data_IF_239079924436
#
_entry.id   IF_239079924436
#
_cell.length_a   1.000
_cell.length_b   1.000
_cell.length_c   1.000
_cell.angle_alpha   90.00
_cell.angle_beta   90.00
_cell.angle_gamma   90.00
#
_symmetry.space_group_name_H-M   'P 1'
#
loop_
_entity.id
_entity.type
_entity.pdbx_description
1 polymer ?
#
# COMPACT_ATOMS: atom_id res chain seq x y z
N UNK A 1 40.98 6.87 45.85
CA UNK A 1 39.91 6.54 45.48
C UNK A 1 38.65 7.27 45.39
N UNK A 2 39.17 8.45 44.19
CA UNK A 2 38.31 9.20 44.01
C UNK A 2 37.65 9.18 42.01
N UNK A 3 38.50 8.45 41.50
CA UNK A 3 38.38 8.51 40.20
C UNK A 3 37.23 7.10 39.76
N UNK A 4 37.41 6.07 40.33
CA UNK A 4 36.30 5.38 40.46
C UNK A 4 35.02 5.88 40.56
N UNK A 5 34.32 6.68 41.17
CA UNK A 5 33.15 7.53 41.30
C UNK A 5 33.09 8.32 40.40
N UNK A 6 33.96 8.26 39.08
CA UNK A 6 33.49 9.15 37.72
C UNK A 6 33.16 8.58 36.80
N UNK A 7 33.93 7.12 36.75
CA UNK A 7 34.00 6.46 35.87
C UNK A 7 32.05 5.94 36.16
N UNK A 8 31.67 5.50 37.33
CA UNK A 8 30.18 5.13 37.08
C UNK A 8 29.22 6.02 36.65
N UNK A 9 30.06 7.20 36.97
CA UNK A 9 28.17 8.10 36.24
C UNK A 9 28.45 8.17 34.50
N UNK A 10 29.51 7.94 34.06
CA UNK A 10 29.12 7.81 32.35
C UNK A 10 28.78 6.62 31.41
N UNK A 11 28.64 5.74 32.65
CA UNK A 11 28.25 4.85 31.87
C UNK A 11 26.62 4.69 31.91
N UNK A 12 26.44 5.67 32.72
CA UNK A 12 24.43 5.95 32.50
C UNK A 12 24.18 6.59 32.30
N UNK A 13 24.67 7.30 30.94
CA UNK A 13 24.41 8.30 30.03
C UNK A 13 24.11 7.93 28.77
N UNK A 14 24.89 6.70 28.31
CA UNK A 14 23.96 5.70 27.53
C UNK A 14 23.14 5.28 27.65
N UNK A 15 21.92 5.84 27.77
CA UNK A 15 20.67 5.44 27.79
C UNK A 15 20.47 4.86 26.87
N UNK A 16 19.57 3.96 26.71
CA UNK A 16 19.09 3.02 25.54
C UNK A 16 18.48 4.58 24.50
N UNK A 17 18.69 4.28 23.67
CA UNK A 17 18.16 5.00 22.56
C UNK A 17 17.64 4.33 22.08
N UNK A 18 16.03 4.01 22.75
CA UNK A 18 15.27 3.47 21.83
C UNK A 18 15.06 3.83 20.34
N UNK A 19 15.79 3.18 19.57
CA UNK A 19 15.77 3.41 18.05
C UNK A 19 14.37 3.29 17.86
N UNK A 20 13.52 3.87 18.13
CA UNK A 20 12.73 3.56 17.53
C UNK A 20 12.12 3.21 16.05
N UNK A 21 12.43 1.48 15.79
CA UNK A 21 12.90 1.15 14.30
C UNK A 21 11.57 1.38 13.58
N UNK A 22 11.49 2.74 12.87
CA UNK A 22 10.26 2.71 11.58
C UNK A 22 10.21 1.40 10.81
N UNK A 23 9.28 0.79 10.40
CA UNK A 23 9.23 -0.45 10.13
C UNK A 23 9.64 -0.05 8.56
N UNK A 24 10.74 -1.45 8.00
CA UNK A 24 11.25 -1.00 6.54
C UNK A 24 10.06 -0.54 5.37
N UNK A 25 9.12 -0.40 5.65
CA UNK A 25 8.15 -0.40 4.26
C UNK A 25 7.24 1.25 5.04
N UNK A 26 7.78 1.78 6.22
CA UNK A 26 6.98 3.03 5.98
C UNK A 26 7.50 3.84 5.19
N UNK A 27 6.70 4.48 4.37
CA UNK A 27 7.28 5.53 3.62
C UNK A 27 5.81 5.45 1.61
N UNK A 28 6.89 6.19 0.87
CA UNK A 28 6.14 6.49 -0.17
C UNK A 28 7.11 5.77 -1.61
N UNK A 29 5.63 4.83 -2.01
CA UNK A 29 6.50 3.78 -2.85
C UNK A 29 5.74 3.96 -3.93
N UNK A 30 5.97 3.05 -5.53
CA UNK A 30 5.32 3.18 -6.59
C UNK A 30 5.93 1.91 -7.78
N UNK A 31 4.74 1.82 -8.36
CA UNK A 31 5.14 0.42 -9.52
C UNK A 31 4.38 1.42 -10.47
N UNK A 32 5.34 1.16 -11.84
CA UNK A 32 4.47 1.13 -13.26
C UNK A 32 4.03 -0.76 -13.52
N UNK A 33 2.65 -0.44 -14.38
CA UNK A 33 2.31 -1.86 -14.50
C UNK A 33 2.66 -1.89 -15.78
N UNK A 34 2.38 -3.21 -16.39
CA UNK A 34 2.55 -3.39 -17.84
C UNK A 34 1.78 -2.69 -18.85
N UNK A 35 0.57 -2.59 -18.45
CA UNK A 35 -0.72 -2.21 -19.07
C UNK A 35 -0.45 -0.34 -18.94
N UNK A 36 0.69 0.01 -18.69
CA UNK A 36 0.79 1.52 -18.75
C UNK A 36 0.52 2.54 -17.29
N UNK A 37 -0.54 1.53 -16.39
CA UNK A 37 -0.86 2.08 -15.28
C UNK A 37 0.22 2.32 -14.36
N UNK A 38 -0.01 3.47 -13.99
CA UNK A 38 1.12 3.52 -12.68
C UNK A 38 0.41 3.94 -11.09
N UNK A 39 1.05 3.34 -10.13
CA UNK A 39 0.34 3.06 -8.80
C UNK A 39 1.22 3.32 -7.71
N UNK A 40 0.83 4.42 -6.81
CA UNK A 40 1.14 4.90 -5.41
C UNK A 40 1.06 4.55 -4.28
N UNK A 41 1.84 3.88 -3.13
CA UNK A 41 1.60 3.44 -2.21
C UNK A 41 2.30 4.45 -0.68
N UNK A 42 1.43 4.84 -0.51
CA UNK A 42 2.03 5.69 0.95
C UNK A 42 1.94 4.55 1.98
N UNK A 43 2.91 4.35 2.43
CA UNK A 43 2.46 3.20 3.96
C UNK A 43 3.31 4.25 5.36
N UNK A 44 2.09 4.17 6.22
CA UNK A 44 2.63 4.58 7.76
C UNK A 44 2.08 3.67 8.77
N UNK A 45 2.47 4.10 9.93
CA UNK A 45 1.71 3.10 10.94
C UNK A 45 0.73 3.15 10.88
N UNK A 46 -0.07 3.77 10.89
CA UNK A 46 -1.59 3.86 11.11
C UNK A 46 -2.47 3.15 9.52
N UNK A 47 -2.05 3.67 8.44
CA UNK A 47 -2.84 3.72 6.89
C UNK A 47 -1.92 2.98 5.88
N UNK A 48 -2.25 2.78 5.08
CA UNK A 48 -1.73 2.62 3.70
C UNK A 48 -3.02 3.52 2.72
N UNK A 49 -2.52 4.31 1.98
CA UNK A 49 -2.95 4.85 0.89
C UNK A 49 -2.45 4.50 -0.47
N UNK A 50 -3.50 3.73 -1.07
CA UNK A 50 -3.20 3.51 -2.35
C UNK A 50 -3.62 4.37 -3.54
N UNK A 51 -3.65 4.80 -4.54
CA UNK A 51 -3.72 5.85 -5.75
C UNK A 51 -3.54 4.89 -7.08
N UNK A 52 -4.05 4.94 -8.13
CA UNK A 52 -3.74 4.11 -9.21
C UNK A 52 -4.59 5.06 -10.12
N UNK A 53 -3.62 5.08 -11.22
CA UNK A 53 -4.55 5.73 -12.74
C UNK A 53 -5.48 5.26 -13.34
N UNK A 54 -6.05 3.93 -12.82
CA UNK A 54 -7.48 3.20 -13.39
C UNK A 54 -8.06 3.80 -13.11
N UNK A 55 -8.44 4.00 -11.87
CA UNK A 55 -9.51 4.96 -10.89
C UNK A 55 -9.06 6.04 -10.05
N UNK A 56 -10.35 6.95 -10.98
CA UNK A 56 -9.96 8.24 -9.95
C UNK A 56 -10.24 8.24 -8.16
N UNK A 57 -10.15 7.43 -7.66
CA UNK A 57 -10.14 7.06 -5.89
C UNK A 57 -8.98 7.21 -5.47
N UNK A 58 -9.67 7.71 -4.26
CA UNK A 58 -8.56 7.49 -3.27
C UNK A 58 -8.65 5.98 -2.14
N UNK A 59 -8.02 4.70 -2.31
CA UNK A 59 -8.32 4.00 -1.21
C UNK A 59 -7.30 4.03 0.03
N UNK A 60 -8.07 3.84 0.97
CA UNK A 60 -7.44 3.72 2.19
C UNK A 60 -7.66 2.78 2.82
N UNK A 61 -6.67 2.12 3.44
CA UNK A 61 -6.40 0.82 4.46
C UNK A 61 -5.85 1.10 6.10
N UNK A 62 -6.74 0.64 6.83
CA UNK A 62 -5.96 0.24 8.34
C UNK A 62 -4.71 -1.26 8.25
N UNK A 63 -3.49 -0.04 8.68
CA UNK A 63 -2.47 -0.21 9.06
C UNK A 63 -2.33 -0.58 10.52
N UNK A 64 -1.58 -2.11 10.87
CA UNK A 64 -0.86 -2.14 11.49
C UNK A 64 0.84 -2.76 11.36
N UNK A 65 1.76 -2.45 11.76
CA UNK A 65 3.06 -2.63 11.38
C UNK A 65 3.48 -3.46 12.88
N UNK A 66 4.08 -4.40 12.27
CA UNK A 66 5.35 -5.87 12.85
C UNK A 66 6.21 -6.13 13.51
N UNK A 67 7.30 -5.71 13.38
CA UNK A 67 8.64 -6.40 12.91
C UNK A 67 9.23 -6.06 11.07
N UNK A 68 8.66 -7.30 10.44
CA UNK A 68 8.89 -6.74 8.98
C UNK A 68 7.35 -7.28 8.20
N UNK A 69 6.22 -6.91 9.09
CA UNK A 69 5.01 -7.23 8.62
C UNK A 69 4.05 -6.35 8.96
N UNK A 70 3.21 -6.34 7.54
CA UNK A 70 2.41 -5.10 7.68
C UNK A 70 0.74 -5.83 7.47
N UNK A 71 -0.29 -5.54 8.69
CA UNK A 71 -1.27 -6.08 8.60
C UNK A 71 -2.71 -5.08 7.99
N UNK A 72 -2.70 -5.55 7.11
CA UNK A 72 -3.82 -4.74 6.98
C UNK A 72 -5.37 -4.85 6.51
N UNK A 73 -5.59 -3.85 6.61
CA UNK A 73 -7.59 -4.11 7.38
C UNK A 73 -8.67 -3.20 6.25
N UNK A 74 -9.22 -3.60 5.53
CA UNK A 74 -10.21 -2.62 5.52
C UNK A 74 -11.11 -1.58 6.89
N UNK A 75 -11.17 -0.90 6.06
CA UNK A 75 -12.42 0.03 6.80
C UNK A 75 -13.53 -0.49 6.72
N UNK A 76 -14.57 -0.66 7.50
CA UNK A 76 -15.73 -1.30 7.78
C UNK A 76 -16.91 -0.39 6.56
N UNK A 77 -16.52 0.27 5.93
CA UNK A 77 -16.84 1.44 5.08
C UNK A 77 -16.08 1.95 3.95
N UNK A 78 -15.93 0.89 2.87
CA UNK A 78 -14.87 1.57 1.91
C UNK A 78 -14.92 0.30 0.98
N UNK A 79 -14.49 0.77 -1.13
CA UNK A 79 -14.29 -0.16 -2.13
C UNK A 79 -13.57 -1.66 -1.90
N UNK A 80 -13.95 -2.53 -1.61
CA UNK A 80 -13.24 -3.55 -1.71
C UNK A 80 -12.20 -3.95 -2.44
N UNK A 81 -11.19 -3.70 -2.66
CA UNK A 81 -10.12 -4.20 -3.65
C UNK A 81 -9.00 -5.02 -3.25
N UNK A 82 -9.05 -5.32 -1.98
CA UNK A 82 -8.54 -6.61 -1.46
C UNK A 82 -9.28 -7.30 -0.87
N UNK A 83 -9.71 -8.80 -1.33
CA UNK A 83 -10.27 -9.46 -0.85
C UNK A 83 -9.58 -9.73 0.29
N UNK A 84 -10.49 -9.73 1.51
CA UNK A 84 -9.73 -10.00 2.64
C UNK A 84 -8.57 -8.92 3.38
N UNK A 85 -8.70 -8.94 5.00
CA UNK A 85 -7.34 -8.25 5.60
C UNK A 85 -6.54 -9.14 5.07
N UNK A 86 -5.67 -9.24 4.51
CA UNK A 86 -3.75 -9.60 4.36
C UNK A 86 -2.50 -8.97 5.46
N UNK A 87 -1.73 -9.67 5.34
CA UNK A 87 -0.94 -9.45 5.47
C UNK A 87 0.40 -9.56 4.89
N UNK A 88 1.42 -8.73 4.75
CA UNK A 88 2.34 -8.45 4.14
C UNK A 88 3.47 -8.30 4.59
N UNK A 89 4.34 -9.06 4.66
CA UNK A 89 5.52 -9.39 4.86
C UNK A 89 6.89 -8.78 3.65
N UNK A 90 7.42 -8.31 4.46
CA UNK A 90 8.41 -7.16 3.71
C UNK A 90 9.75 -8.23 3.76
N UNK A 91 9.76 -8.88 2.61
CA UNK A 91 11.06 -10.54 2.32
C UNK A 91 12.42 -9.73 1.61
N UNK A 92 12.15 -8.45 0.80
CA UNK A 92 13.39 -7.60 0.41
C UNK A 92 13.23 -6.40 0.54
N UNK A 93 14.36 -5.67 0.80
CA UNK A 93 14.68 -4.16 1.28
C UNK A 93 16.30 -3.98 0.76
N UNK A 94 16.01 -2.55 -0.08
CA UNK A 94 16.74 -1.88 -0.58
C UNK A 94 16.38 0.00 0.31
N UNK A 95 17.58 0.84 0.20
CA UNK A 95 17.36 1.53 -0.34
C UNK A 95 16.48 2.42 -1.45
N UNK A 96 16.44 1.95 -2.33
CA UNK A 96 14.86 2.18 -3.36
C UNK A 96 14.07 1.16 -3.81
N UNK A 97 13.92 0.15 -3.44
CA UNK A 97 13.33 -0.88 -3.87
C UNK A 97 12.65 -1.39 -2.33
N UNK A 98 11.68 -2.09 -2.04
CA UNK A 98 10.79 -2.99 -1.41
C UNK A 98 9.85 -4.41 -2.03
N UNK A 99 10.04 -5.31 -1.64
CA UNK A 99 8.98 -6.38 -1.82
C UNK A 99 8.28 -7.06 -0.85
N UNK A 100 7.11 -6.60 -0.63
CA UNK A 100 6.30 -7.37 0.30
C UNK A 100 5.67 -8.65 -0.48
N UNK A 101 5.58 -9.59 0.31
CA UNK A 101 5.10 -10.89 -0.03
C UNK A 101 3.08 -10.94 0.90
N UNK A 102 2.62 -11.54 0.11
CA UNK A 102 0.92 -11.22 0.67
C UNK A 102 1.20 -12.88 1.51
N UNK A 103 0.77 -13.43 2.79
CA UNK A 103 0.51 -14.69 3.00
C UNK A 103 -0.69 -15.16 2.46
N UNK A 104 -1.58 -14.61 2.31
CA UNK A 104 -3.07 -15.09 1.45
C UNK A 104 -2.60 -15.37 0.40
N UNK A 105 -2.00 -14.75 -0.43
CA UNK A 105 -2.04 -15.28 -1.84
C UNK A 105 -0.70 -15.57 -2.25
N UNK A 106 0.01 -15.70 -1.62
CA UNK A 106 1.59 -15.61 -2.07
C UNK A 106 2.37 -14.29 -2.93
N UNK A 107 1.34 -13.85 -3.95
CA UNK A 107 1.95 -13.18 -4.02
C UNK A 107 2.50 -11.70 -3.91
N UNK A 108 3.79 -11.38 -5.25
CA UNK A 108 5.04 -10.73 -4.75
C UNK A 108 4.20 -9.30 -5.16
N UNK A 109 4.26 -7.86 -4.40
CA UNK A 109 4.38 -6.53 -4.84
C UNK A 109 6.08 -6.14 -4.44
N UNK A 110 6.39 -6.00 -5.64
CA UNK A 110 7.58 -5.05 -5.57
C UNK A 110 7.13 -3.83 -5.78
N UNK A 111 7.93 -2.79 -5.30
CA UNK A 111 7.49 -1.48 -5.41
C UNK A 111 8.80 -0.86 -4.91
N UNK A 112 9.05 0.36 -5.97
CA UNK A 112 10.13 1.45 -5.61
C UNK A 112 9.54 2.36 -5.30
N UNK A 113 10.91 3.39 -4.39
CA UNK A 113 11.27 4.19 -3.74
C UNK A 113 11.06 5.16 -4.55
N UNK A 114 9.96 6.29 -3.97
CA UNK A 114 9.97 7.82 -4.48
C UNK A 114 9.53 8.81 -3.33
N UNK A 115 10.58 10.02 -3.28
CA UNK A 115 10.35 10.88 -1.91
C UNK A 115 9.14 12.01 -2.53
N UNK A 116 9.08 12.29 -1.41
CA UNK A 116 7.51 13.88 -1.79
C UNK A 116 6.62 13.52 -0.41
N UNK A 117 6.75 15.20 -0.03
CA UNK A 117 5.78 15.24 1.02
C UNK A 117 4.14 15.30 0.80
N UNK A 118 3.68 14.85 1.98
CA UNK A 118 1.86 14.57 1.75
C UNK A 118 1.36 15.10 2.82
N UNK A 119 0.29 15.86 2.64
CA UNK A 119 -0.50 15.66 3.53
C UNK A 119 -1.27 14.63 4.84
N UNK A 120 -1.00 15.04 6.12
CA UNK A 120 -1.86 13.66 6.83
C UNK A 120 -3.59 14.11 6.30
N UNK A 121 -4.22 12.88 6.45
CA UNK A 121 -5.91 13.06 6.32
C UNK A 121 -6.36 14.05 7.04
N UNK A 122 -6.98 14.80 6.71
CA UNK A 122 -8.40 16.03 7.20
C UNK A 122 -9.28 15.25 6.95
N UNK A 123 -9.54 14.53 8.28
CA UNK A 123 -11.15 14.22 8.47
C UNK A 123 -12.38 14.85 8.57
N UNK A 124 -11.80 16.12 8.88
CA UNK A 124 -12.79 17.20 8.87
C UNK A 124 -13.26 18.07 7.65
N UNK A 125 -12.28 17.92 6.98
CA UNK A 125 -12.26 18.36 5.28
C UNK A 125 -11.49 17.27 4.12
N UNK A 126 -12.12 15.97 4.63
CA UNK A 126 -11.77 14.86 3.74
C UNK A 126 -12.17 14.87 2.01
N UNK A 127 -13.40 15.60 1.54
CA UNK A 127 -13.63 16.29 0.33
C UNK A 127 -12.09 16.97 -0.49
N UNK A 128 -12.05 17.87 0.54
CA UNK A 128 -10.90 18.81 -0.19
C UNK A 128 -9.65 17.98 -0.16
N UNK A 129 -9.46 17.72 1.14
CA UNK A 129 -8.05 16.68 1.45
C UNK A 129 -7.56 15.08 -0.03
N UNK A 130 -9.12 14.72 -0.02
CA UNK A 130 -8.94 13.36 -1.59
C UNK A 130 -8.66 14.53 -2.82
N UNK A 131 -9.09 15.79 -3.31
CA UNK A 131 -9.18 15.96 -4.12
C UNK A 131 -8.19 17.12 -4.49
N UNK A 132 -7.10 17.68 -3.64
CA UNK A 132 -5.84 17.77 -3.52
C UNK A 132 -4.79 16.38 -3.54
N UNK A 133 -4.94 15.38 -2.70
CA UNK A 133 -4.27 14.42 -2.93
C UNK A 133 -4.37 13.22 -3.87
N UNK A 134 -5.73 13.77 -5.22
CA UNK A 134 -5.66 12.99 -6.53
C UNK A 134 -5.37 13.97 -7.54
N UNK A 135 -5.20 15.40 -6.76
CA UNK A 135 -4.89 16.34 -8.13
C UNK A 135 -3.04 16.25 -7.93
N UNK A 136 -2.43 16.03 -6.96
CA UNK A 136 -0.93 15.85 -7.07
C UNK A 136 -0.69 14.40 -7.33
N UNK A 137 -1.46 13.25 -7.26
CA UNK A 137 -0.90 12.37 -7.68
C UNK A 137 -1.20 12.15 -9.13
N UNK A 138 -2.00 12.60 -9.61
CA UNK A 138 -2.01 12.68 -11.24
C UNK A 138 -0.82 13.71 -12.03
N UNK A 139 -0.06 14.85 -11.36
CA UNK A 139 0.48 15.35 -12.10
C UNK A 139 1.77 14.37 -11.35
N UNK A 140 2.37 13.60 -10.15
CA UNK A 140 3.77 12.77 -10.39
C UNK A 140 3.02 11.25 -11.54
N UNK A 141 2.25 11.16 -11.50
CA UNK A 141 1.88 10.05 -12.68
C UNK A 141 2.27 10.14 -14.25
N UNK A 142 1.98 11.13 -14.43
CA UNK A 142 2.64 12.31 -16.10
C UNK A 142 3.84 12.20 -15.80
N UNK A 143 4.56 12.42 -14.60
CA UNK A 143 6.23 12.72 -14.77
C UNK A 143 6.50 10.95 -14.53
N UNK A 144 5.68 10.47 -13.96
CA UNK A 144 6.84 9.01 -14.23
C UNK A 144 6.40 7.88 -15.48
N UNK A 145 6.01 8.26 -16.18
CA UNK A 145 6.46 7.85 -17.52
C UNK A 145 5.92 6.73 -17.95
N UNK A 146 4.95 6.02 -16.81
CA UNK A 146 4.79 4.75 -17.43
C UNK A 146 4.41 4.31 -18.66
N UNK A 147 5.24 3.39 -19.44
CA UNK A 147 5.00 2.66 -20.89
C UNK A 147 3.86 1.96 -20.46
N UNK A 148 2.81 1.68 -21.78
CA UNK A 148 1.97 0.32 -21.93
C UNK A 148 2.90 -0.45 -22.80
N UNK A 149 3.12 -1.82 -22.49
CA UNK A 149 3.97 -2.87 -22.99
C UNK A 149 3.35 -4.12 -23.54
N UNK A 150 1.84 -4.15 -23.21
CA UNK A 150 1.15 -5.09 -23.67
C UNK A 150 0.94 -4.54 -25.42
N UNK A 151 0.25 -5.67 -25.79
CA UNK A 151 0.03 -5.44 -27.60
C UNK A 151 -1.36 -5.72 -27.85
N UNK A 152 -1.59 -5.10 -28.86
CA UNK A 152 -3.11 -4.80 -28.93
C UNK A 152 -4.02 -6.18 -28.53
N UNK A 153 -3.47 -7.31 -28.91
CA UNK A 153 -4.00 -8.90 -28.23
C UNK A 153 -4.50 -8.87 -26.96
N UNK A 154 -3.12 -8.32 -26.36
CA UNK A 154 -3.59 -8.73 -25.05
C UNK A 154 -4.32 -7.57 -23.71
N UNK A 155 -5.29 -6.84 -24.78
CA UNK A 155 -6.31 -5.73 -24.38
C UNK A 155 -7.58 -6.24 -24.19
N UNK A 156 -8.09 -7.41 -25.32
CA UNK A 156 -9.10 -7.90 -24.96
C UNK A 156 -9.25 -8.34 -23.92
N UNK A 157 -10.30 -7.57 -23.02
CA UNK A 157 -10.65 -8.27 -21.33
C UNK A 157 -11.50 -9.48 -21.88
N UNK A 158 -11.28 -10.55 -20.83
CA UNK A 158 -12.12 -11.67 -20.67
C UNK A 158 -13.50 -11.08 -20.95
N UNK A 159 -14.61 -10.95 -21.73
CA UNK A 159 -15.92 -10.90 -21.58
C UNK A 159 -16.45 -11.88 -20.67
N UNK A 160 -17.19 -10.93 -20.24
CA UNK A 160 -18.16 -12.44 -19.09
C UNK A 160 -19.05 -12.40 -20.01
N UNK A 161 -19.50 -13.30 -20.48
CA UNK A 161 -20.68 -14.05 -21.20
C UNK A 161 -21.71 -13.72 -19.91
N UNK A 162 -23.06 -12.89 -19.95
CA UNK A 162 -23.68 -12.75 -19.14
C UNK A 162 -24.90 -13.47 -18.90
N UNK A 163 -24.44 -14.65 -19.89
CA UNK A 163 -25.65 -15.34 -20.13
C UNK A 163 -25.30 -17.21 -19.81
N UNK A 164 -24.94 -17.30 -18.71
CA UNK A 164 -25.18 -18.65 -18.02
C UNK A 164 -25.76 -18.42 -16.68
N UNK A 165 -26.62 -18.02 -16.44
CA UNK A 165 -28.12 -18.34 -15.85
C UNK A 165 -29.06 -19.03 -16.32
N UNK A 166 -28.73 -20.59 -16.47
CA UNK A 166 -29.56 -21.88 -16.84
C UNK A 166 -30.84 -21.73 -15.33
N UNK A 167 -31.66 -21.26 -15.76
CA UNK A 167 -32.70 -21.38 -14.74
C UNK A 167 -33.06 -22.69 -14.90
N UNK A 168 -33.10 -23.52 -13.74
CA UNK A 168 -33.83 -24.92 -13.53
C UNK A 168 -34.70 -24.79 -13.05
N UNK A 169 -36.17 -24.54 -13.55
CA UNK A 169 -37.75 -24.11 -12.93
C UNK A 169 -37.79 -26.14 -12.35
N UNK A 170 -38.28 -25.90 -11.27
CA UNK A 170 -38.85 -27.32 -10.77
C UNK A 170 -40.25 -27.69 -11.26
N UNK A 171 -40.41 -28.98 -12.19
CA UNK A 171 -41.07 -29.15 -12.32
C UNK A 171 -42.09 -30.09 -11.17
N UNK A 172 -43.54 -29.35 -10.43
CA UNK A 172 -43.95 -29.92 -10.49
C UNK A 172 -44.80 -30.68 -10.60
N UNK A 173 -45.03 -32.23 -10.53
CA UNK A 173 -46.82 -32.98 -11.11
C UNK A 173 -46.58 -33.06 -10.15
N UNK A 174 -48.57 -32.76 -10.30
CA UNK A 174 -49.72 -33.60 -9.86
C UNK A 174 -49.50 -34.88 -9.82
#
# INVERSE_FOLDING_TARGET
MRYLKIICILFLVFGCQKADKKHIAIGTWYKCLEDGNYTEYRITDKYVINLTTRYDDVWLFKNKTSDNTLILSNFKTGPVLLTNNDTLVAILQSKNKIVLKSTSSGNKLELNKIEFDYDEIDSTNLKLWKSKTLSDFKKRAKLAGCTDLQTDEKKETPSLDENEVEETTPTTKN
#
